data_IF_442569260497
#
_entry.id   IF_442569260497
#
_cell.length_a   1.000
_cell.length_b   1.000
_cell.length_c   1.000
_cell.angle_alpha   90.00
_cell.angle_beta   90.00
_cell.angle_gamma   90.00
#
_symmetry.space_group_name_H-M   'P 1'
#
loop_
_entity.id
_entity.type
_entity.pdbx_description
1 polymer ?
#
# COMPACT_ATOMS: atom_id res chain seq x y z
N UNK A 1 7.17 8.52 17.59
CA UNK A 1 6.94 9.56 18.12
C UNK A 1 7.44 11.08 18.42
N UNK A 2 8.95 11.10 18.16
CA UNK A 2 9.37 12.95 18.28
C UNK A 2 9.30 12.91 16.08
N UNK A 3 8.80 12.54 15.70
CA UNK A 3 8.24 12.66 14.30
C UNK A 3 7.20 13.58 14.25
N UNK A 4 6.08 13.13 14.88
CA UNK A 4 4.97 13.85 15.01
C UNK A 4 4.57 14.79 16.37
N UNK A 5 5.53 14.97 17.11
CA UNK A 5 5.52 15.59 17.97
C UNK A 5 6.41 17.30 17.43
N UNK A 6 7.00 17.25 16.55
CA UNK A 6 7.42 18.11 15.65
C UNK A 6 6.67 18.61 14.66
N UNK A 7 5.73 17.17 13.86
CA UNK A 7 4.70 18.10 12.53
C UNK A 7 3.57 18.93 13.66
N UNK A 8 3.30 18.60 15.06
CA UNK A 8 2.26 18.98 15.84
C UNK A 8 2.90 20.38 16.61
N UNK A 9 3.75 20.62 16.71
CA UNK A 9 4.64 21.80 17.27
C UNK A 9 4.78 22.96 15.86
N UNK A 10 5.11 22.35 14.94
CA UNK A 10 5.06 23.39 13.50
C UNK A 10 3.90 23.40 13.22
N UNK A 11 2.88 22.59 13.17
CA UNK A 11 0.90 22.73 13.24
C UNK A 11 1.10 22.54 11.38
N UNK A 12 1.95 21.78 11.12
CA UNK A 12 1.98 21.25 9.83
C UNK A 12 0.70 20.36 9.25
N UNK A 13 -0.07 20.09 8.38
CA UNK A 13 -1.47 19.55 8.14
C UNK A 13 -0.82 18.14 7.29
N UNK A 14 -0.15 17.30 7.70
CA UNK A 14 0.29 16.18 7.16
C UNK A 14 -0.19 14.94 8.13
N UNK A 15 -0.31 13.79 7.79
CA UNK A 15 -0.45 12.80 8.19
C UNK A 15 1.30 11.57 8.28
N UNK A 16 1.68 11.15 8.94
CA UNK A 16 2.69 9.75 8.79
C UNK A 16 1.96 8.81 8.70
N UNK A 17 2.73 8.14 7.20
CA UNK A 17 1.60 6.79 6.94
C UNK A 17 3.61 5.98 6.72
N UNK A 18 3.91 5.52 7.65
CA UNK A 18 5.15 4.66 7.55
C UNK A 18 4.28 2.99 6.33
N UNK A 19 5.00 2.84 5.53
CA UNK A 19 4.74 1.98 4.74
C UNK A 19 5.15 0.27 4.94
N UNK A 20 3.98 -0.64 4.55
CA UNK A 20 4.49 -2.00 4.49
C UNK A 20 5.38 -2.01 3.05
N UNK A 21 6.74 -2.81 3.76
CA UNK A 21 7.75 -2.74 2.86
C UNK A 21 8.23 -4.69 2.33
N UNK A 22 8.65 -4.33 1.02
CA UNK A 22 9.07 -5.27 0.50
C UNK A 22 10.10 -6.20 1.17
N UNK A 23 11.48 -5.70 1.28
CA UNK A 23 11.90 -6.60 1.82
C UNK A 23 12.22 -7.04 3.33
N UNK A 24 12.23 -8.34 3.52
CA UNK A 24 12.00 -9.17 4.52
C UNK A 24 12.65 -9.03 5.87
N UNK A 25 14.58 -8.25 5.90
CA UNK A 25 15.39 -7.99 6.48
C UNK A 25 15.09 -6.44 6.91
N UNK A 26 14.08 -5.66 6.79
CA UNK A 26 13.59 -4.16 7.25
C UNK A 26 12.62 -4.37 7.78
N UNK A 27 12.41 -3.47 8.59
CA UNK A 27 11.12 -3.11 9.18
C UNK A 27 9.89 -2.76 8.33
N UNK A 28 8.88 -3.18 8.14
CA UNK A 28 7.61 -2.80 7.30
C UNK A 28 7.06 -3.89 7.00
N UNK A 29 7.19 -4.95 8.03
CA UNK A 29 5.98 -6.35 7.74
C UNK A 29 4.42 -5.72 8.12
N UNK A 30 3.64 -6.35 7.85
CA UNK A 30 1.99 -6.34 7.99
C UNK A 30 1.80 -5.57 10.00
N UNK A 31 2.39 -6.54 10.46
CA UNK A 31 2.37 -6.45 11.55
C UNK A 31 3.30 -5.03 12.57
N UNK A 32 4.04 -5.47 11.94
CA UNK A 32 5.46 -4.00 12.64
C UNK A 32 4.63 -2.73 12.39
N UNK A 33 3.94 -2.83 10.83
CA UNK A 33 3.60 -1.32 10.95
C UNK A 33 1.70 -1.24 11.48
N UNK A 34 1.04 -2.05 11.77
CA UNK A 34 0.01 -2.37 12.67
C UNK A 34 0.03 -1.85 14.08
N UNK A 35 1.61 -2.37 14.51
CA UNK A 35 2.03 -2.46 16.20
C UNK A 35 2.07 -0.61 16.01
N UNK A 36 2.71 -0.27 15.57
CA UNK A 36 3.40 1.40 15.03
C UNK A 36 2.44 2.21 15.10
N UNK A 37 1.07 1.75 14.22
CA UNK A 37 -0.50 2.42 13.95
C UNK A 37 -0.85 2.53 15.03
N UNK A 38 -0.95 1.37 15.81
CA UNK A 38 -1.75 0.93 17.42
C UNK A 38 -1.29 1.51 18.53
N UNK A 39 0.41 1.55 18.66
CA UNK A 39 0.80 2.46 19.57
C UNK A 39 1.27 4.02 18.92
N UNK A 40 0.99 4.35 18.46
CA UNK A 40 1.40 6.18 17.89
C UNK A 40 0.04 6.52 17.45
N UNK A 41 -0.88 6.06 17.00
CA UNK A 41 -2.02 6.63 16.35
C UNK A 41 -1.88 7.39 15.13
N UNK A 42 -0.60 6.62 14.28
CA UNK A 42 -0.72 7.18 13.01
C UNK A 42 -1.33 6.93 11.69
N UNK A 43 -0.95 7.07 10.45
CA UNK A 43 -1.63 6.34 9.19
C UNK A 43 -0.72 5.55 9.02
N UNK A 44 -1.05 4.51 7.50
CA UNK A 44 -0.14 3.85 7.52
C UNK A 44 -0.18 4.00 5.10
N UNK A 45 0.85 3.42 5.12
CA UNK A 45 1.03 3.57 3.66
C UNK A 45 0.90 1.96 3.22
N UNK A 46 -0.19 1.39 2.65
CA UNK A 46 -0.45 -0.23 2.35
C UNK A 46 0.40 -0.15 0.58
N UNK A 47 1.33 -0.70 0.42
CA UNK A 47 1.91 -1.10 -0.71
C UNK A 47 1.71 -2.41 -0.70
N UNK A 48 0.54 -2.96 -2.05
CA UNK A 48 0.26 -3.86 -2.24
C UNK A 48 1.05 -5.11 -2.71
N UNK A 49 2.11 -4.51 -3.73
CA UNK A 49 3.42 -4.66 -4.59
C UNK A 49 4.42 -5.26 -3.38
N UNK A 50 4.55 -4.24 -2.60
CA UNK A 50 5.60 -4.69 -1.12
C UNK A 50 4.78 -5.99 -0.54
N UNK A 51 3.48 -5.81 -0.70
CA UNK A 51 2.99 -7.29 0.51
C UNK A 51 3.49 -8.32 -0.51
N UNK A 52 3.11 -8.53 -1.45
CA UNK A 52 3.16 -9.42 -2.63
C UNK A 52 4.60 -10.05 -2.45
N UNK A 53 5.54 -9.38 -2.41
CA UNK A 53 6.39 -9.48 -2.54
C UNK A 53 7.30 -10.37 -1.16
N UNK A 54 6.67 -9.34 -0.26
CA UNK A 54 7.33 -10.38 1.03
C UNK A 54 6.74 -11.52 1.60
N UNK A 55 5.66 -11.61 1.10
CA UNK A 55 4.87 -13.11 1.86
C UNK A 55 4.32 -13.92 0.65
N UNK A 56 4.90 -13.52 -1.00
CA UNK A 56 4.50 -14.08 -2.00
C UNK A 56 2.94 -14.63 -1.99
N UNK A 57 2.21 -13.53 -1.75
CA UNK A 57 0.73 -13.36 -2.15
C UNK A 57 0.48 -12.09 -1.36
N UNK A 58 -0.78 -11.46 -1.86
CA UNK A 58 -1.39 -10.20 -1.44
C UNK A 58 -1.90 -9.70 -0.17
N UNK A 59 -1.92 -11.29 0.70
CA UNK A 59 -2.56 -11.39 2.29
C UNK A 59 -3.79 -10.20 2.41
N UNK A 60 -4.52 -9.78 1.36
CA UNK A 60 -5.80 -9.17 1.76
C UNK A 60 -6.56 -9.48 2.80
N UNK A 61 -6.96 -10.13 3.25
CA UNK A 61 -7.71 -10.48 4.55
C UNK A 61 -7.17 -10.46 6.02
N UNK A 62 -5.39 -10.32 5.52
CA UNK A 62 -4.49 -10.06 6.79
C UNK A 62 -4.37 -8.16 6.69
N UNK A 63 -4.83 -7.35 5.81
CA UNK A 63 -4.79 -5.78 6.03
C UNK A 63 -5.61 -5.58 6.26
N UNK A 64 -6.81 -5.83 5.65
CA UNK A 64 -8.18 -5.53 5.98
C UNK A 64 -8.85 -5.74 7.49
N UNK A 65 -7.83 -6.73 8.33
CA UNK A 65 -7.71 -6.75 9.62
C UNK A 65 -6.94 -6.12 10.49
N UNK A 66 -5.65 -6.15 9.61
CA UNK A 66 -4.78 -4.90 10.39
C UNK A 66 -5.17 -3.78 10.28
N UNK A 67 -5.66 -3.16 9.10
CA UNK A 67 -5.80 -1.69 9.30
C UNK A 67 -7.34 -0.94 8.94
N UNK A 68 -7.74 -1.14 10.62
CA UNK A 68 -8.82 -1.22 10.55
C UNK A 68 -9.21 0.54 10.57
N UNK A 69 -8.71 1.58 10.27
CA UNK A 69 -9.11 2.94 9.52
C UNK A 69 -9.65 2.79 8.56
N UNK A 70 -10.84 3.80 8.02
CA UNK A 70 -11.52 4.47 7.33
C UNK A 70 -10.77 4.85 6.16
N UNK A 71 -10.25 5.62 6.06
CA UNK A 71 -8.91 6.33 5.21
C UNK A 71 -7.56 5.19 4.86
N UNK A 72 -7.49 4.96 3.56
CA UNK A 72 -6.40 4.13 3.60
C UNK A 72 -5.41 4.71 2.23
N UNK A 73 -4.51 4.82 2.21
CA UNK A 73 -3.12 5.44 1.15
C UNK A 73 -2.72 4.37 1.33
N UNK A 74 -2.83 4.33 -0.17
CA UNK A 74 -2.08 2.51 -0.63
C UNK A 74 -0.95 3.25 -2.00
N UNK A 75 -0.12 2.22 -1.98
CA UNK A 75 1.35 2.22 -3.45
C UNK A 75 0.56 0.92 -4.05
N UNK A 76 0.42 0.83 -5.66
CA UNK A 76 0.63 -0.35 -6.38
C UNK A 76 1.66 -0.28 -7.36
N UNK A 77 2.48 -1.11 -7.83
CA UNK A 77 3.23 -1.59 -9.14
C UNK A 77 3.03 -3.15 -9.47
N UNK A 78 3.51 -3.15 -10.62
CA UNK A 78 4.49 -4.18 -10.90
C UNK A 78 5.40 -4.65 -9.83
N UNK A 79 5.97 -6.00 -9.64
CA UNK A 79 6.80 -5.93 -8.54
C UNK A 79 7.80 -7.20 -9.03
N UNK A 80 9.45 -6.73 -8.87
CA UNK A 80 10.21 -7.91 -9.34
C UNK A 80 10.51 -8.53 -7.62
N UNK A 81 10.58 -9.75 -7.52
CA UNK A 81 10.72 -10.28 -6.32
C UNK A 81 11.49 -11.17 -6.06
N UNK A 82 12.49 -12.30 -4.93
CA UNK A 82 12.66 -13.02 -4.75
C UNK A 82 12.94 -13.93 -3.51
N UNK A 83 13.66 -14.72 -3.30
CA UNK A 83 14.06 -15.18 -1.67
C UNK A 83 14.08 -13.50 -0.58
N UNK A 84 14.84 -12.75 -0.90
CA UNK A 84 15.20 -11.84 -0.01
C UNK A 84 14.12 -10.67 0.20
N UNK A 85 12.86 -10.72 -0.46
CA UNK A 85 11.96 -9.88 -0.92
C UNK A 85 12.10 -9.03 -2.03
N UNK A 86 11.57 -7.85 -2.38
CA UNK A 86 11.19 -6.68 -3.48
C UNK A 86 12.87 -6.78 -4.08
N UNK A 87 12.85 -6.57 -5.27
CA UNK A 87 13.87 -6.46 -6.26
C UNK A 87 13.45 -4.47 -6.88
N UNK A 88 12.99 -4.56 -7.92
CA UNK A 88 12.50 -3.44 -8.61
C UNK A 88 10.85 -3.70 -8.71
N UNK A 89 10.53 -2.21 -8.64
CA UNK A 89 9.18 -2.14 -9.29
C UNK A 89 9.18 -2.07 -10.76
N UNK A 90 8.32 -2.67 -11.22
CA UNK A 90 7.86 -2.84 -12.60
C UNK A 90 6.24 -2.24 -13.22
N UNK A 91 5.90 -2.22 -14.44
CA UNK A 91 5.00 -1.74 -14.87
C UNK A 91 3.74 -2.82 -14.58
N UNK A 92 2.81 -2.14 -14.11
CA UNK A 92 1.30 -3.07 -13.94
C UNK A 92 0.67 -4.22 -15.00
N UNK A 93 1.02 -5.46 -14.94
CA UNK A 93 -0.06 -6.30 -16.03
C UNK A 93 -1.18 -6.01 -15.72
N UNK A 94 -2.25 -6.19 -16.71
CA UNK A 94 -3.64 -5.65 -16.83
C UNK A 94 -4.57 -7.10 -15.50
N UNK A 95 -3.84 -8.33 -15.46
CA UNK A 95 -3.95 -9.39 -14.52
C UNK A 95 -4.40 -9.06 -13.16
N UNK A 96 -3.00 -7.98 -12.49
CA UNK A 96 -2.71 -7.54 -11.28
C UNK A 96 -3.65 -6.28 -10.84
N UNK A 97 -3.73 -5.43 -11.79
CA UNK A 97 -4.76 -4.36 -12.10
C UNK A 97 -6.37 -5.05 -11.81
N UNK A 98 -6.54 -6.09 -12.19
CA UNK A 98 -8.25 -5.90 -12.11
C UNK A 98 -8.44 -6.48 -10.30
N UNK A 99 -7.14 -7.60 -9.93
CA UNK A 99 -7.35 -8.14 -9.02
C UNK A 99 -7.09 -7.45 -7.83
N UNK A 100 -6.29 -6.06 -7.85
CA UNK A 100 -5.91 -5.14 -7.26
C UNK A 100 -7.27 -4.51 -7.02
N UNK A 101 -7.97 -3.94 -7.68
CA UNK A 101 -8.80 -3.03 -7.73
C UNK A 101 -10.34 -3.78 -7.59
N UNK A 102 -10.38 -4.98 -8.02
CA UNK A 102 -11.70 -6.06 -7.59
C UNK A 102 -11.77 -5.96 -6.25
N UNK A 103 -10.34 -6.45 -5.74
CA UNK A 103 -10.28 -6.38 -4.00
C UNK A 103 -10.70 -4.79 -3.48
N UNK A 104 -10.12 -3.88 -3.90
CA UNK A 104 -10.38 -2.48 -3.36
C UNK A 104 -12.12 -2.53 -3.58
N UNK A 105 -12.82 -2.65 -4.83
CA UNK A 105 -14.54 -2.62 -5.41
C UNK A 105 -15.23 -3.56 -3.98
N UNK A 106 -14.85 -4.27 -3.54
CA UNK A 106 -15.13 -5.01 -2.20
C UNK A 106 -14.74 -4.13 -0.48
N UNK A 107 -14.57 -3.36 -1.03
CA UNK A 107 -13.75 -2.42 0.24
C UNK A 107 -14.91 -1.51 1.00
N UNK A 108 -15.11 -1.25 2.11
CA UNK A 108 -15.99 -0.48 2.76
C UNK A 108 -15.00 0.77 2.83
N UNK A 109 -14.29 1.20 2.49
CA UNK A 109 -12.59 2.43 2.50
C UNK A 109 -12.80 3.02 1.58
N UNK A 110 -12.15 4.70 1.96
CA UNK A 110 -12.11 5.66 1.29
C UNK A 110 -10.41 5.49 1.10
N UNK A 111 -10.36 5.25 -0.54
CA UNK A 111 -8.52 4.69 -0.54
C UNK A 111 -8.13 5.93 -1.53
N UNK A 112 -7.02 6.45 -1.08
CA UNK A 112 -6.30 6.87 -2.13
C UNK A 112 -5.18 6.24 -2.60
N UNK A 113 -5.20 5.43 -4.11
CA UNK A 113 -4.29 5.01 -4.75
C UNK A 113 -3.38 5.09 -5.35
N UNK A 114 -1.89 5.63 -4.95
CA UNK A 114 -0.83 6.29 -5.65
C UNK A 114 0.15 5.08 -6.77
N UNK A 115 0.13 5.25 -7.60
CA UNK A 115 0.97 4.35 -8.80
C UNK A 115 2.30 4.56 -8.97
N UNK A 116 3.07 3.17 -8.14
CA UNK A 116 4.82 3.96 -7.96
C UNK A 116 5.49 2.88 -9.73
N UNK A 117 4.80 2.34 -10.61
CA UNK A 117 5.31 1.75 -11.53
C UNK A 117 6.26 2.69 -11.98
N UNK A 118 7.48 2.08 -13.22
CA UNK A 118 8.19 2.94 -13.94
C UNK A 118 7.51 3.73 -15.06
N UNK A 119 6.26 3.73 -15.07
CA UNK A 119 5.43 4.70 -15.64
C UNK A 119 3.89 4.96 -15.53
N UNK A 120 4.19 5.55 -14.28
CA UNK A 120 2.86 5.89 -13.19
C UNK A 120 1.97 6.30 -14.01
N UNK A 121 2.53 7.41 -14.77
CA UNK A 121 0.61 8.01 -15.64
C UNK A 121 0.05 7.09 -16.14
N UNK A 122 1.08 6.24 -17.37
CA UNK A 122 0.73 5.14 -18.12
C UNK A 122 -0.69 3.91 -17.73
N UNK A 123 -0.02 3.24 -16.34
CA UNK A 123 -0.29 2.46 -15.80
C UNK A 123 -1.49 3.07 -14.92
N UNK A 124 -1.51 4.72 -14.22
CA UNK A 124 -2.66 5.15 -13.86
C UNK A 124 -3.80 4.90 -14.94
N UNK A 125 -3.70 5.41 -15.65
CA UNK A 125 -4.37 5.37 -17.15
C UNK A 125 -5.51 4.54 -17.30
N UNK A 126 -4.25 3.46 -17.62
CA UNK A 126 -4.90 1.68 -17.88
C UNK A 126 -5.56 1.09 -16.77
N UNK A 127 -5.11 1.56 -15.35
CA UNK A 127 -5.65 0.95 -14.24
C UNK A 127 -7.40 1.91 -13.79
N UNK A 128 -7.56 3.24 -14.44
CA UNK A 128 -8.91 3.83 -14.52
C UNK A 128 -9.80 3.21 -15.33
N UNK A 129 -8.81 2.93 -16.51
CA UNK A 129 -9.88 2.23 -17.80
C UNK A 129 -9.99 0.92 -16.75
N UNK A 130 -9.94 -0.13 -16.42
CA UNK A 130 -10.33 -1.31 -15.65
C UNK A 130 -11.21 -0.55 -15.01
N UNK A 131 -10.85 0.11 -13.76
CA UNK A 131 -11.99 0.19 -12.48
C UNK A 131 -13.15 0.92 -13.53
N UNK A 132 -13.25 1.50 -14.57
CA UNK A 132 -14.63 1.92 -15.08
C UNK A 132 -15.33 0.88 -16.06
N UNK A 133 -14.95 -0.39 -15.97
CA UNK A 133 -15.27 -1.36 -16.47
C UNK A 133 -15.87 -2.72 -15.45
N UNK A 134 -15.38 -2.21 -14.32
CA UNK A 134 -15.56 -3.34 -13.10
C UNK A 134 -16.99 -3.34 -12.71
N UNK A 135 -18.00 -4.00 -12.93
CA UNK A 135 -19.59 -4.00 -12.65
C UNK A 135 -19.40 -4.22 -11.23
#
# INVERSE_FOLDING_TARGET
>A
MEMMKVVKKKGWDVELCPEVMGKINVFGSINEVEDLVRETGCGACIDVAHVLARYDRYEFARLEKAFNMKDWHLHFSGIEYGEKGERKHLVVEVEEWERVLGWLKGLNKDVVLICESPDPVGDSVAGLGIWGGLD
#
